data_IF_157129138229
#
_entry.id   IF_157129138229
#
_cell.length_a   1.000
_cell.length_b   1.000
_cell.length_c   1.000
_cell.angle_alpha   90.00
_cell.angle_beta   90.00
_cell.angle_gamma   90.00
#
_symmetry.space_group_name_H-M   'P 1'
#
loop_
_entity.id
_entity.type
_entity.pdbx_description
1 polymer ?
#
# COMPACT_ATOMS: atom_id res chain seq x y z
N UNK A 1 2.47 25.19 -4.23
CA UNK A 1 3.05 25.42 -5.44
C UNK A 1 2.03 26.14 -6.22
N UNK A 2 1.70 26.97 -6.97
CA UNK A 2 1.00 27.46 -8.05
C UNK A 2 1.03 26.64 -9.15
N UNK A 3 0.25 25.45 -9.49
CA UNK A 3 -0.11 24.55 -10.22
C UNK A 3 -0.29 25.11 -11.57
N UNK A 4 -1.39 25.63 -11.94
CA UNK A 4 -1.01 26.87 -13.41
C UNK A 4 0.47 27.00 -14.20
N UNK A 5 1.39 27.81 -12.94
CA UNK A 5 2.68 27.94 -13.33
C UNK A 5 3.31 26.64 -13.29
N UNK A 6 3.17 25.70 -12.46
CA UNK A 6 4.18 24.62 -12.12
C UNK A 6 3.71 23.81 -13.49
N UNK A 7 2.69 23.14 -13.95
CA UNK A 7 2.59 22.45 -14.76
C UNK A 7 2.55 22.93 -16.20
N UNK A 8 3.04 23.90 -16.69
CA UNK A 8 3.45 24.40 -18.06
C UNK A 8 5.09 24.31 -18.05
N UNK A 9 5.60 24.45 -17.09
CA UNK A 9 7.42 24.56 -17.02
C UNK A 9 8.32 23.70 -17.13
N UNK A 10 8.46 23.81 -17.99
CA UNK A 10 9.69 22.47 -18.81
C UNK A 10 11.01 22.25 -17.52
N UNK A 11 11.51 23.35 -17.26
CA UNK A 11 12.94 23.44 -16.82
C UNK A 11 13.12 23.41 -15.37
N UNK A 12 12.15 23.18 -14.79
CA UNK A 12 12.23 23.18 -13.04
C UNK A 12 13.00 23.76 -12.58
N UNK A 13 13.79 24.82 -13.17
CA UNK A 13 15.03 25.87 -12.44
C UNK A 13 14.98 26.71 -11.21
N UNK A 14 13.54 26.34 -10.79
CA UNK A 14 13.04 26.97 -9.27
C UNK A 14 14.14 25.97 -8.24
N UNK A 15 14.17 24.72 -8.56
CA UNK A 15 14.22 23.69 -7.50
C UNK A 15 15.72 23.57 -7.76
N UNK A 16 16.47 24.05 -8.59
CA UNK A 16 17.99 23.90 -8.55
C UNK A 16 18.41 25.05 -8.02
N UNK A 17 17.95 26.24 -8.33
CA UNK A 17 18.32 27.34 -7.79
C UNK A 17 17.98 27.75 -6.12
N UNK A 18 19.12 27.27 -5.19
CA UNK A 18 18.78 27.16 -4.00
C UNK A 18 18.32 28.30 -2.93
N UNK A 19 17.93 29.01 -3.91
CA UNK A 19 17.37 30.50 -2.81
C UNK A 19 15.71 30.30 -2.84
N UNK A 20 15.20 29.59 -3.32
CA UNK A 20 13.94 29.30 -3.50
C UNK A 20 12.96 28.49 -2.42
N UNK A 21 12.99 29.60 -1.05
CA UNK A 21 12.26 28.99 0.07
C UNK A 21 11.20 28.35 0.29
N UNK A 22 10.80 27.15 0.17
CA UNK A 22 9.63 26.28 0.19
C UNK A 22 9.28 25.50 -0.87
N UNK A 23 10.32 25.28 -2.22
CA UNK A 23 9.95 24.35 -2.92
C UNK A 23 11.33 23.21 -2.99
N UNK A 24 11.06 22.22 -2.71
CA UNK A 24 12.13 21.24 -2.71
C UNK A 24 11.86 19.78 -3.46
N UNK A 25 12.26 19.06 -4.65
CA UNK A 25 11.71 17.60 -4.93
C UNK A 25 11.32 17.11 -3.77
N UNK A 26 10.07 16.26 -3.64
CA UNK A 26 9.71 15.40 -2.79
C UNK A 26 9.95 13.95 -3.30
N UNK A 27 11.18 13.42 -4.14
CA UNK A 27 11.77 12.45 -4.44
C UNK A 27 13.32 12.35 -4.38
N UNK A 28 13.93 11.80 -4.86
CA UNK A 28 15.17 11.40 -4.94
C UNK A 28 15.49 10.69 -5.56
N UNK A 29 16.34 10.70 -6.86
CA UNK A 29 16.93 9.35 -7.88
C UNK A 29 17.68 8.61 -7.55
N UNK A 30 17.74 7.56 -7.56
CA UNK A 30 18.60 6.72 -7.03
C UNK A 30 18.95 5.32 -8.24
N UNK A 31 20.10 4.95 -8.02
CA UNK A 31 20.08 3.32 -8.83
C UNK A 31 19.43 1.85 -8.34
N UNK A 32 19.04 1.17 -8.69
CA UNK A 32 19.26 0.19 -8.20
C UNK A 32 19.94 -0.24 -7.33
N UNK A 33 21.41 -0.56 -7.63
CA UNK A 33 22.67 -0.83 -6.78
C UNK A 33 22.60 0.21 -5.59
N UNK A 34 22.21 1.12 -5.80
CA UNK A 34 22.42 2.33 -4.72
C UNK A 34 21.81 1.70 -3.57
N UNK A 35 20.34 1.50 -3.86
CA UNK A 35 19.04 1.36 -2.91
C UNK A 35 19.46 -0.43 -2.34
N UNK A 36 20.35 -1.11 -3.73
CA UNK A 36 20.79 -2.35 -2.53
C UNK A 36 22.21 -2.28 -1.89
N UNK A 37 22.35 -1.32 -1.90
CA UNK A 37 24.51 -0.78 -1.31
C UNK A 37 24.00 -0.32 -0.28
N UNK A 38 22.47 0.47 -0.02
CA UNK A 38 22.51 0.65 1.04
C UNK A 38 21.42 0.05 2.02
N UNK A 39 20.83 -0.79 1.54
CA UNK A 39 20.31 -2.02 2.41
C UNK A 39 21.84 -2.54 3.24
N UNK A 40 22.35 -3.12 2.12
CA UNK A 40 23.31 -3.52 2.95
C UNK A 40 24.34 -3.43 3.97
N UNK A 41 24.62 -1.87 3.66
CA UNK A 41 25.39 -0.80 4.05
C UNK A 41 24.00 -0.79 5.84
N UNK A 42 22.95 -0.83 6.02
CA UNK A 42 22.64 -1.01 6.95
C UNK A 42 21.61 -2.88 7.52
N UNK A 43 22.63 -3.62 6.89
CA UNK A 43 22.23 -4.98 7.45
C UNK A 43 22.08 -4.99 9.18
N UNK A 44 22.89 -4.37 9.37
CA UNK A 44 23.23 -4.31 11.36
C UNK A 44 21.99 -4.16 12.27
N UNK A 45 21.31 -3.13 11.40
CA UNK A 45 19.81 -2.31 11.59
C UNK A 45 18.60 -3.47 11.70
N UNK A 46 18.70 -4.52 11.08
CA UNK A 46 17.71 -5.72 10.64
C UNK A 46 17.52 -6.76 11.46
N UNK A 47 17.06 -6.27 12.81
CA UNK A 47 16.89 -7.32 13.87
C UNK A 47 15.94 -8.43 13.63
N UNK A 48 15.76 -9.74 14.33
CA UNK A 48 14.82 -10.16 14.24
C UNK A 48 14.29 -10.85 13.01
N UNK A 49 15.37 -10.57 11.80
CA UNK A 49 14.15 -11.11 10.44
C UNK A 49 13.10 -10.05 9.99
N UNK A 50 13.97 -8.68 10.37
CA UNK A 50 13.96 -7.16 9.64
C UNK A 50 14.44 -6.96 8.17
N UNK A 51 14.07 -5.95 7.31
CA UNK A 51 14.88 -6.20 6.19
C UNK A 51 14.56 -4.76 5.28
N UNK A 52 14.21 -4.88 4.00
CA UNK A 52 13.83 -3.61 3.37
C UNK A 52 12.38 -3.62 3.15
N UNK A 53 11.56 -2.72 3.25
CA UNK A 53 10.04 -2.80 2.98
C UNK A 53 9.96 -1.48 1.88
N UNK A 54 9.35 -2.04 0.68
CA UNK A 54 9.35 -1.03 -0.30
C UNK A 54 8.08 -0.85 -0.50
N UNK A 55 7.46 0.57 -0.39
CA UNK A 55 5.93 1.09 -0.29
C UNK A 55 6.33 2.68 -0.93
N UNK A 56 5.49 3.77 -0.90
CA UNK A 56 5.26 5.08 -1.62
C UNK A 56 3.96 5.25 -2.12
N UNK A 57 3.46 5.77 -3.26
CA UNK A 57 2.32 6.23 -3.54
C UNK A 57 1.44 4.37 -4.16
N UNK A 58 2.55 4.04 -5.10
CA UNK A 58 2.48 2.46 -4.76
C UNK A 58 3.65 2.34 -5.87
N UNK A 59 4.50 0.58 -4.98
CA UNK A 59 5.71 0.30 -5.56
C UNK A 59 5.49 -0.16 -6.65
N UNK A 60 5.32 -0.44 -7.50
CA UNK A 60 5.13 -1.21 -8.43
C UNK A 60 5.00 -0.46 -9.69
N UNK A 61 4.57 0.84 -9.97
CA UNK A 61 5.03 1.85 -10.67
C UNK A 61 6.20 2.14 -11.30
N UNK A 62 7.17 1.77 -10.56
CA UNK A 62 8.63 1.13 -11.34
C UNK A 62 8.97 -0.28 -11.24
N UNK A 63 8.07 -1.31 -11.86
CA UNK A 63 8.13 -2.47 -11.65
C UNK A 63 9.35 -3.12 -12.17
N UNK A 64 10.20 -2.76 -13.44
CA UNK A 64 11.29 -3.55 -13.45
C UNK A 64 12.23 -3.11 -12.65
N UNK A 65 12.28 -1.60 -11.96
CA UNK A 65 13.47 -1.62 -11.42
C UNK A 65 13.20 -1.60 -10.20
N UNK A 66 11.66 -1.90 -9.12
CA UNK A 66 11.69 -2.85 -8.46
C UNK A 66 11.65 -4.19 -7.97
N UNK A 67 11.52 -5.16 -8.87
CA UNK A 67 12.03 -5.88 -9.53
C UNK A 67 13.55 -6.82 -9.44
N UNK A 68 14.43 -6.03 -9.69
CA UNK A 68 15.37 -6.08 -10.00
C UNK A 68 16.33 -5.80 -8.42
N UNK A 69 15.79 -4.87 -7.93
CA UNK A 69 16.13 -4.52 -6.37
C UNK A 69 15.45 -5.75 -5.61
N UNK A 70 14.41 -5.97 -5.66
CA UNK A 70 13.77 -7.57 -5.23
C UNK A 70 14.59 -8.84 -5.22
N UNK A 71 15.63 -9.06 -6.37
CA UNK A 71 16.40 -9.70 -7.22
C UNK A 71 17.86 -9.59 -6.26
N UNK A 72 18.34 -8.81 -6.10
CA UNK A 72 19.69 -8.31 -5.46
C UNK A 72 19.21 -8.35 -4.06
N UNK A 73 18.54 -7.56 -3.45
CA UNK A 73 18.30 -7.93 -1.90
C UNK A 73 17.90 -9.43 -1.62
N UNK A 74 17.38 -10.35 -2.42
CA UNK A 74 17.54 -11.76 -2.26
C UNK A 74 18.79 -12.53 -2.13
N UNK A 75 19.13 -12.19 -3.36
CA UNK A 75 20.85 -13.15 -3.52
C UNK A 75 21.89 -12.03 -2.03
N UNK A 76 21.42 -11.39 -1.38
CA UNK A 76 22.09 -10.67 -0.18
C UNK A 76 21.49 -11.28 0.76
N UNK A 77 20.45 -12.25 0.74
CA UNK A 77 19.67 -13.02 2.00
C UNK A 77 18.95 -11.83 2.71
N UNK A 78 18.66 -10.11 2.22
CA UNK A 78 18.23 -9.55 2.93
C UNK A 78 16.45 -9.54 2.67
N UNK A 79 15.83 -9.86 3.58
CA UNK A 79 14.33 -9.51 3.59
C UNK A 79 13.59 -8.70 3.51
N UNK A 80 12.53 -9.09 2.42
CA UNK A 80 11.86 -7.93 1.53
C UNK A 80 10.19 -7.51 2.02
N UNK A 81 9.77 -6.88 1.92
CA UNK A 81 8.29 -6.60 2.33
C UNK A 81 8.07 -5.78 1.06
N UNK A 82 6.53 -6.18 0.48
CA UNK A 82 6.04 -5.04 -0.05
C UNK A 82 4.56 -4.56 0.03
N UNK A 83 4.60 -3.10 0.00
CA UNK A 83 3.18 -2.34 0.32
C UNK A 83 2.26 -2.24 -1.35
N UNK A 84 1.66 -2.87 -1.37
CA UNK A 84 0.81 -2.42 -2.96
C UNK A 84 -0.16 -2.69 -2.99
N UNK A 85 -1.11 -1.51 -3.72
CA UNK A 85 -2.83 -1.26 -3.63
C UNK A 85 -3.08 -2.65 -4.67
N UNK A 86 -2.34 -3.66 -5.37
CA UNK A 86 -2.44 -4.74 -6.31
C UNK A 86 -2.97 -4.83 -7.43
N UNK A 87 -2.96 -3.44 -8.02
CA UNK A 87 -3.53 -3.17 -9.29
C UNK A 87 -2.70 -3.49 -10.40
N UNK A 88 -1.22 -3.79 -10.44
CA UNK A 88 -0.40 -4.55 -11.38
C UNK A 88 -0.29 -6.10 -12.01
N UNK A 89 -0.66 -5.61 -13.11
CA UNK A 89 -1.07 -6.96 -13.87
C UNK A 89 -0.02 -7.90 -13.63
N UNK A 90 1.13 -7.89 -13.79
CA UNK A 90 2.69 -8.59 -13.55
C UNK A 90 2.94 -8.54 -12.23
N UNK A 91 2.41 -8.47 -11.39
CA UNK A 91 2.63 -8.72 -9.47
C UNK A 91 3.03 -10.29 -9.36
N UNK A 92 2.10 -11.22 -9.89
CA UNK A 92 2.68 -12.22 -9.41
C UNK A 92 4.02 -12.98 -9.87
N UNK A 93 4.75 -11.70 -10.95
CA UNK A 93 6.42 -12.38 -11.01
C UNK A 93 7.14 -11.76 -9.97
N UNK A 94 6.57 -11.14 -8.77
CA UNK A 94 7.73 -10.79 -7.43
C UNK A 94 7.76 -11.48 -6.89
N UNK A 95 6.52 -12.30 -6.61
CA UNK A 95 6.23 -13.36 -5.51
C UNK A 95 7.32 -14.08 -5.13
N UNK A 96 8.11 -14.76 -5.80
CA UNK A 96 9.50 -15.48 -6.10
C UNK A 96 10.48 -14.67 -4.96
N UNK A 97 10.73 -13.32 -5.30
CA UNK A 97 11.72 -12.29 -4.35
C UNK A 97 11.30 -11.61 -2.91
N UNK A 98 9.63 -11.97 -2.88
CA UNK A 98 9.12 -11.11 -1.71
C UNK A 98 9.01 -11.85 -0.47
N UNK A 99 9.40 -11.53 0.65
CA UNK A 99 9.53 -12.17 1.78
C UNK A 99 7.66 -11.65 2.67
N UNK A 100 7.61 -10.93 2.44
CA UNK A 100 6.05 -10.63 3.28
C UNK A 100 5.46 -9.64 1.90
N UNK A 101 4.44 -10.05 1.52
CA UNK A 101 3.34 -9.22 0.57
C UNK A 101 2.34 -8.64 1.25
N UNK A 102 2.33 -7.49 1.19
CA UNK A 102 1.53 -6.60 1.90
C UNK A 102 -0.08 -5.89 0.72
N UNK A 103 -1.22 -6.74 1.02
CA UNK A 103 -2.04 -5.73 -0.12
C UNK A 103 -3.22 -5.19 0.78
N UNK A 104 -3.41 -3.92 0.11
CA UNK A 104 -4.76 -3.29 0.35
C UNK A 104 -6.38 -3.87 -0.32
N UNK A 105 -6.99 -4.02 0.66
CA UNK A 105 -8.51 -4.68 0.07
C UNK A 105 -9.35 -3.50 0.41
N UNK A 106 -9.64 -2.30 -0.87
CA UNK A 106 -10.42 -1.43 -0.15
C UNK A 106 -11.75 -1.24 -0.26
N UNK A 107 -12.24 -2.42 -1.04
CA UNK A 107 -14.05 -2.54 -1.45
C UNK A 107 -13.85 -4.11 -2.12
N UNK A 108 -14.85 -4.72 -2.12
CA UNK A 108 -15.21 -5.77 -2.53
C UNK A 108 -16.04 -5.64 -3.56
N UNK A 109 -16.91 -4.57 -3.63
CA UNK A 109 -17.75 -4.03 -4.53
C UNK A 109 -16.95 -3.27 -5.83
N UNK A 110 -16.74 -3.36 -7.25
CA UNK A 110 -15.98 -3.28 -7.88
C UNK A 110 -17.06 -2.00 -8.57
N UNK A 111 -17.57 -1.68 -8.51
CA UNK A 111 -18.75 -0.21 -8.61
C UNK A 111 -18.19 1.01 -7.95
N UNK A 112 -17.92 0.54 -6.50
CA UNK A 112 -17.49 1.47 -5.53
C UNK A 112 -16.53 1.34 -5.43
N UNK A 113 -15.63 0.55 -5.39
CA UNK A 113 -14.36 0.69 -5.81
C UNK A 113 -14.06 1.57 -6.70
N UNK A 114 -14.64 1.38 -7.99
CA UNK A 114 -14.12 2.66 -9.26
C UNK A 114 -14.80 3.91 -8.84
N UNK A 115 -15.63 4.05 -8.24
CA UNK A 115 -16.36 5.04 -8.03
C UNK A 115 -15.18 6.15 -7.09
N UNK A 116 -14.74 5.45 -5.64
CA UNK A 116 -14.14 6.15 -4.94
C UNK A 116 -12.54 6.00 -5.07
N UNK A 117 -12.06 4.97 -5.84
CA UNK A 117 -10.54 5.39 -6.20
C UNK A 117 -10.00 5.89 -7.35
N UNK A 118 -11.55 5.49 -8.48
CA UNK A 118 -11.14 5.56 -10.32
C UNK A 118 -10.70 4.45 -10.94
N UNK A 119 -10.85 3.58 -10.31
CA UNK A 119 -10.25 2.49 -10.93
C UNK A 119 -11.07 0.58 -10.53
N UNK A 120 -11.45 0.07 -11.10
CA UNK A 120 -12.23 -1.69 -10.86
C UNK A 120 -10.50 -2.64 -9.92
N UNK A 121 -11.78 -2.60 -9.16
CA UNK A 121 -11.03 -3.88 -7.93
C UNK A 121 -10.68 -5.22 -8.74
N UNK A 122 -11.17 -5.24 -9.72
CA UNK A 122 -11.04 -7.06 -10.10
C UNK A 122 -9.86 -7.17 -10.44
N UNK A 123 -8.90 -6.76 -10.96
CA UNK A 123 -7.62 -7.15 -10.85
C UNK A 123 -6.99 -7.42 -8.95
N UNK A 124 -7.37 -6.13 -8.43
CA UNK A 124 -6.91 -6.29 -7.14
C UNK A 124 -7.13 -7.89 -6.29
N UNK A 125 -8.79 -8.16 -6.62
CA UNK A 125 -9.38 -9.25 -5.83
C UNK A 125 -8.64 -10.45 -6.76
N UNK A 126 -8.48 -10.20 -8.15
CA UNK A 126 -7.49 -11.85 -8.92
C UNK A 126 -5.89 -12.03 -8.54
N UNK A 127 -4.99 -10.85 -7.88
CA UNK A 127 -3.89 -10.64 -6.95
C UNK A 127 -3.76 -11.18 -6.09
N UNK A 128 -4.85 -10.88 -4.97
CA UNK A 128 -5.04 -11.32 -3.86
C UNK A 128 -5.39 -12.67 -3.65
N UNK A 129 -6.30 -13.08 -4.75
CA UNK A 129 -6.87 -14.31 -4.88
C UNK A 129 -5.73 -15.28 -5.09
N UNK A 130 -4.76 -14.96 -6.29
CA UNK A 130 -3.84 -15.56 -6.56
C UNK A 130 -2.14 -15.36 -5.19
N UNK A 131 -2.05 -14.32 -5.06
CA UNK A 131 -1.36 -14.43 -3.58
C UNK A 131 -1.69 -15.42 -2.31
N UNK A 132 -2.66 -15.28 -2.01
CA UNK A 132 -3.37 -16.26 -1.14
C UNK A 132 -3.20 -17.73 -1.95
N UNK A 133 -2.91 -18.12 -3.04
CA UNK A 133 -2.47 -19.53 -3.03
C UNK A 133 -0.83 -19.76 -3.51
N UNK A 134 -0.37 -18.88 -4.11
CA UNK A 134 1.08 -18.82 -4.18
C UNK A 134 1.98 -18.47 -3.52
N UNK A 135 1.95 -17.30 -2.62
CA UNK A 135 2.33 -16.15 -1.71
C UNK A 135 2.59 -17.32 -0.37
N UNK A 136 3.78 -17.17 0.16
CA UNK A 136 3.99 -18.01 1.17
C UNK A 136 3.76 -16.48 2.82
N UNK A 137 3.26 -15.47 2.66
CA UNK A 137 3.28 -14.90 3.67
C UNK A 137 2.53 -13.49 2.99
N UNK A 138 1.42 -13.52 3.21
CA UNK A 138 0.36 -12.50 2.52
C UNK A 138 -0.63 -11.51 3.75
N UNK A 139 -0.56 -10.62 3.72
CA UNK A 139 -1.04 -9.69 4.66
C UNK A 139 -1.89 -8.98 3.92
N UNK A 140 -3.40 -9.47 3.96
CA UNK A 140 -4.98 -8.63 3.76
C UNK A 140 -4.74 -6.95 4.42
N UNK A 141 -4.89 -5.64 3.98
CA UNK A 141 -5.35 -4.39 5.08
C UNK A 141 -6.57 -4.04 4.36
N UNK A 142 -7.47 -3.89 5.15
CA UNK A 142 -8.81 -3.26 4.64
C UNK A 142 -8.44 -1.78 5.57
N UNK A 143 -7.90 -0.76 5.28
CA UNK A 143 -8.29 0.87 5.13
C UNK A 143 -10.08 0.82 5.21
N UNK A 144 -10.25 0.88 6.62
CA UNK A 144 -11.59 1.26 7.20
C UNK A 144 -12.10 2.89 6.98
N UNK A 145 -13.01 3.34 6.27
CA UNK A 145 -13.57 4.63 5.70
C UNK A 145 -14.66 4.92 5.77
N UNK A 146 -15.03 6.45 6.63
CA UNK A 146 -16.75 6.13 6.89
C UNK A 146 -17.34 6.32 6.03
N UNK A 147 -18.68 5.76 5.57
CA UNK A 147 -19.12 6.41 4.08
C UNK A 147 -19.30 5.38 2.81
N UNK A 148 -17.62 4.51 3.32
CA UNK A 148 -17.49 3.81 1.98
C UNK A 148 -17.61 2.35 1.73
N UNK A 149 -16.64 1.82 3.11
CA UNK A 149 -17.00 0.33 3.46
C UNK A 149 -16.92 -0.27 4.94
N UNK A 150 -18.07 1.09 5.76
CA UNK A 150 -17.63 1.16 7.23
C UNK A 150 -19.18 0.13 7.53
N UNK A 151 -19.96 0.06 6.58
CA UNK A 151 -21.72 -0.42 6.82
C UNK A 151 -21.55 -2.15 6.48
N UNK A 152 -22.52 -2.52 7.70
CA UNK A 152 -22.56 -3.78 7.57
C UNK A 152 -22.78 -4.78 6.45
N UNK A 153 -23.34 -3.97 5.48
CA UNK A 153 -23.24 -5.07 3.98
C UNK A 153 -21.88 -5.29 3.54
N UNK A 154 -20.73 -4.08 3.62
CA UNK A 154 -19.54 -4.28 3.41
C UNK A 154 -18.70 -4.96 4.57
N UNK A 155 -18.92 -5.19 5.63
CA UNK A 155 -18.28 -6.48 6.33
C UNK A 155 -18.58 -7.79 6.07
N UNK A 156 -19.86 -7.89 6.06
CA UNK A 156 -20.10 -9.43 4.94
C UNK A 156 -19.39 -9.78 3.73
N UNK A 157 -19.64 -8.53 3.67
CA UNK A 157 -18.74 -8.80 1.53
C UNK A 157 -16.96 -8.80 1.90
N UNK A 158 -16.40 -8.69 2.98
CA UNK A 158 -14.93 -8.91 3.47
C UNK A 158 -15.04 -10.01 3.79
N UNK A 159 -15.73 -10.58 5.30
CA UNK A 159 -15.87 -11.55 5.95
C UNK A 159 -16.25 -12.74 4.63
N UNK A 160 -16.61 -12.43 3.81
CA UNK A 160 -16.94 -14.18 2.70
C UNK A 160 -15.90 -14.13 1.94
N UNK A 161 -15.07 -12.63 1.29
CA UNK A 161 -13.86 -12.80 0.34
C UNK A 161 -13.02 -13.05 1.43
N UNK A 162 -12.86 -13.04 2.78
CA UNK A 162 -11.71 -13.41 3.28
C UNK A 162 -11.76 -14.82 3.89
N UNK A 163 -12.86 -15.25 4.44
CA UNK A 163 -13.48 -17.00 3.96
C UNK A 163 -12.77 -17.83 3.19
N UNK A 164 -13.37 -17.03 1.63
CA UNK A 164 -12.81 -17.69 0.49
C UNK A 164 -11.49 -17.98 0.31
N UNK A 165 -10.38 -16.75 1.33
CA UNK A 165 -8.88 -16.82 0.39
C UNK A 165 -8.37 -17.25 2.00
N UNK A 166 -9.05 -17.39 2.69
CA UNK A 166 -7.67 -18.09 4.38
C UNK A 166 -7.21 -18.66 4.14
N UNK A 167 -5.99 -19.15 5.09
CA UNK A 167 -4.82 -19.99 4.63
C UNK A 167 -3.70 -19.91 5.75
N UNK A 168 -3.06 -20.51 6.13
CA UNK A 168 -1.83 -20.53 7.09
C UNK A 168 -1.45 -19.62 6.57
N UNK A 169 -1.25 -19.19 5.43
CA UNK A 169 -0.29 -18.45 5.02
C UNK A 169 -0.90 -16.53 4.81
N UNK A 170 -2.10 -16.78 5.01
CA UNK A 170 -2.85 -15.70 4.65
C UNK A 170 -3.38 -14.73 6.09
N UNK A 171 -3.36 -13.25 6.40
CA UNK A 171 -2.99 -12.83 7.54
C UNK A 171 -4.07 -11.45 7.31
N UNK A 172 -5.37 -11.04 8.46
CA UNK A 172 -5.97 -9.37 7.85
C UNK A 172 -5.68 -9.17 8.99
N UNK A 173 -5.92 -7.19 8.47
CA UNK A 173 -5.72 -6.33 9.45
C UNK A 173 -6.93 -5.42 8.98
N UNK A 174 -7.80 -5.03 9.86
CA UNK A 174 -8.42 -3.42 9.87
C UNK A 174 -7.59 -2.06 10.68
N UNK A 175 -7.27 -1.25 9.38
CA UNK A 175 -6.75 -0.05 9.49
C UNK A 175 -8.12 0.94 10.05
N UNK A 176 -7.94 1.75 11.06
CA UNK A 176 -8.65 2.92 10.77
C UNK A 176 -8.61 4.62 10.11
N UNK A 177 -9.46 4.87 9.54
CA UNK A 177 -8.83 5.94 9.08
C UNK A 177 -8.07 7.03 9.29
N UNK A 178 -7.11 7.71 9.08
CA UNK A 178 -5.98 8.73 9.09
C UNK A 178 -6.07 9.90 8.12
N UNK A 179 -5.32 10.73 8.58
CA UNK A 179 -5.27 11.92 7.68
C UNK A 179 -3.80 12.34 7.69
N UNK A 180 -2.95 11.26 7.81
CA UNK A 180 -1.44 11.71 7.86
C UNK A 180 -0.96 11.83 6.22
N UNK A 181 -1.84 11.27 5.67
CA UNK A 181 -0.98 12.26 3.35
C UNK A 181 -2.22 13.35 3.42
N UNK A 182 -2.71 13.54 4.36
CA UNK A 182 -3.45 15.57 4.30
C UNK A 182 -2.21 16.24 3.77
N UNK A 183 -1.33 16.30 4.62
CA UNK A 183 -0.08 17.42 4.07
C UNK A 183 0.60 17.33 3.05
N UNK A 184 0.87 16.10 2.35
CA UNK A 184 1.53 15.50 1.47
C UNK A 184 0.33 15.81 0.25
N UNK A 185 -0.59 15.91 0.50
CA UNK A 185 -1.78 16.04 -0.69
C UNK A 185 -1.54 17.89 -1.06
N UNK A 186 -1.65 18.68 0.04
CA UNK A 186 -1.50 20.05 0.43
C UNK A 186 -0.11 20.60 -0.67
N UNK A 187 1.45 19.84 -0.03
CA UNK A 187 2.33 20.12 -0.73
C UNK A 187 2.02 19.84 -2.05
N UNK A 188 1.54 19.09 -2.50
CA UNK A 188 1.79 18.87 -4.50
C UNK A 188 0.44 19.80 -5.27
N UNK A 189 -0.06 20.91 -3.93
CA UNK A 189 -1.28 21.80 -4.93
C UNK A 189 -2.62 21.15 -4.68
N UNK A 190 -2.55 19.75 -4.28
CA UNK A 190 -3.71 18.79 -4.45
C UNK A 190 -4.57 19.36 -3.73
N UNK A 191 -6.38 19.29 -3.82
CA UNK A 191 -7.43 19.95 -2.85
C UNK A 191 -7.54 17.88 -2.33
N UNK A 192 -7.56 18.23 -0.52
CA UNK A 192 -8.04 17.06 0.02
C UNK A 192 -9.21 16.93 0.38
N UNK A 193 -10.16 16.00 -0.46
CA UNK A 193 -11.28 15.96 -0.68
C UNK A 193 -11.91 14.82 0.16
N UNK A 194 -11.09 14.26 1.64
CA UNK A 194 -11.90 13.21 2.37
C UNK A 194 -11.89 14.71 3.57
N UNK A 195 -13.54 14.47 3.80
CA UNK A 195 -14.30 15.25 5.06
C UNK A 195 -14.13 14.24 6.64
N UNK A 196 -14.70 15.05 7.43
CA UNK A 196 -14.44 14.41 8.81
C UNK A 196 -15.69 13.22 8.70
N UNK A 197 -16.43 12.88 7.57
CA UNK A 197 -17.64 11.81 7.81
C UNK A 197 -16.66 10.01 6.93
N UNK A 198 -15.23 10.54 6.48
CA UNK A 198 -14.09 9.70 6.07
C UNK A 198 -13.86 8.61 7.71
N UNK A 199 -13.73 9.32 8.84
CA UNK A 199 -13.18 9.28 10.01
C UNK A 199 -14.78 8.17 10.59
N UNK A 200 -14.06 6.66 10.81
CA UNK A 200 -14.92 5.95 11.29
C UNK A 200 -14.74 5.45 12.99
N UNK A 201 -16.30 6.03 13.73
CA UNK A 201 -16.18 5.65 15.26
C UNK A 201 -15.74 4.84 15.33
N UNK A 202 -15.08 4.79 17.09
CA UNK A 202 -14.61 3.68 17.58
C UNK A 202 -15.88 2.43 17.59
N UNK A 203 -16.99 2.46 17.84
CA UNK A 203 -17.15 1.57 18.08
C UNK A 203 -17.31 0.33 16.42
N UNK A 204 -17.53 1.37 15.38
CA UNK A 204 -17.86 0.65 14.28
C UNK A 204 -16.67 -0.11 13.77
N UNK A 205 -15.48 0.60 14.36
CA UNK A 205 -13.69 -0.11 14.68
C UNK A 205 -13.88 -1.43 15.23
N UNK A 206 -14.65 -1.64 16.30
CA UNK A 206 -14.36 -2.55 17.03
C UNK A 206 -15.51 -3.59 17.16
N UNK A 207 -16.58 -3.11 15.99
CA UNK A 207 -17.36 -4.14 15.69
C UNK A 207 -16.56 -4.77 14.43
N UNK A 208 -16.08 -4.11 13.24
CA UNK A 208 -15.49 -4.64 12.27
C UNK A 208 -13.92 -6.09 12.65
N UNK A 209 -13.67 -5.39 13.88
CA UNK A 209 -12.61 -6.05 14.47
C UNK A 209 -12.77 -7.02 15.27
N UNK A 210 -13.96 -7.03 15.66
CA UNK A 210 -14.30 -8.50 16.61
C UNK A 210 -14.76 -9.77 15.58
N UNK A 211 -16.10 -8.92 14.55
CA UNK A 211 -16.29 -9.90 13.51
C UNK A 211 -14.91 -10.34 12.51
N UNK A 212 -14.00 -10.24 12.29
CA UNK A 212 -12.93 -10.61 12.11
C UNK A 212 -12.52 -11.58 12.53
N UNK A 213 -12.35 -11.28 14.22
CA UNK A 213 -11.54 -12.30 14.91
C UNK A 213 -12.72 -13.44 15.36
N UNK A 214 -13.76 -13.26 14.81
CA UNK A 214 -15.09 -14.12 15.15
C UNK A 214 -14.75 -14.90 14.04
N UNK A 215 -14.70 -14.69 12.93
CA UNK A 215 -15.04 -15.40 11.24
C UNK A 215 -14.08 -16.11 10.98
N UNK A 216 -13.25 -17.13 12.27
CA UNK A 216 -12.41 -18.30 11.94
C UNK A 216 -10.84 -17.74 10.81
N UNK A 217 -10.71 -16.36 10.54
CA UNK A 217 -9.73 -15.89 9.55
C UNK A 217 -8.43 -15.42 10.52
N UNK A 218 -7.40 -15.22 10.07
CA UNK A 218 -6.08 -15.17 10.89
C UNK A 218 -6.16 -13.49 11.19
N UNK A 219 -6.61 -12.86 11.94
CA UNK A 219 -6.96 -12.02 12.36
C UNK A 219 -5.84 -11.24 12.81
N UNK A 220 -4.92 -9.68 12.52
CA UNK A 220 -3.88 -9.73 13.40
C UNK A 220 -4.57 -8.07 13.99
N UNK A 221 -4.34 -7.50 15.29
CA UNK A 221 -4.79 -6.33 15.91
C UNK A 221 -2.61 -5.69 16.06
N UNK A 222 -3.09 -4.26 15.00
CA UNK A 222 -1.98 -3.49 15.71
C UNK A 222 -2.46 -2.07 16.22
#
# INVERSE_FOLDING_TARGET
>A
VDRAICDSCEGKECIRQHDTKGMYLSYKEETVEAVIGEACANEMMFYDGGGVTFTGGEATVQFQELKDALKGLKEKDIHTAIETNGTHPSLPELFPYIGQLIMDCKHCDASKHQRYTGISNERIMENIRRAAKEHPKLHVRVPLIGGFNDSEPELEQFLDFFREIKGDNVTFEVLSYHEFGKKKWQQCGWEYKMTDEARVDEASVRRFRKAMEESGVRYRRT
#
